data_IF_572237097593
#
_entry.id   IF_572237097593
#
_cell.length_a   1.000
_cell.length_b   1.000
_cell.length_c   1.000
_cell.angle_alpha   90.00
_cell.angle_beta   90.00
_cell.angle_gamma   90.00
#
_symmetry.space_group_name_H-M   'P 1'
#
loop_
_entity.id
_entity.type
_entity.pdbx_description
1 polymer ?
#
# COMPACT_ATOMS: atom_id res chain seq x y z
N UNK A 1 30.02 -7.12 34.93
CA UNK A 1 29.86 -7.90 33.53
C UNK A 1 28.96 -7.08 32.69
N UNK A 2 26.98 -6.77 33.64
CA UNK A 2 25.92 -6.72 32.99
C UNK A 2 26.19 -5.05 32.32
N UNK A 3 26.60 -3.67 33.00
CA UNK A 3 26.73 -2.59 32.62
C UNK A 3 26.81 -2.12 31.22
N UNK A 4 27.62 -3.28 30.23
CA UNK A 4 28.26 -2.46 29.26
C UNK A 4 27.01 -2.94 28.22
N UNK A 5 26.32 -4.28 28.46
CA UNK A 5 25.84 -4.86 28.18
C UNK A 5 24.10 -3.93 27.33
N UNK A 6 24.06 -3.71 28.61
CA UNK A 6 22.58 -2.74 29.26
C UNK A 6 22.52 -1.38 28.20
N UNK A 7 24.38 -0.68 28.25
CA UNK A 7 24.43 0.49 27.18
C UNK A 7 24.11 0.38 25.72
N UNK A 8 24.41 -0.96 25.47
CA UNK A 8 24.38 -1.44 23.79
C UNK A 8 23.32 -1.49 23.70
N UNK A 9 22.43 -2.34 24.45
CA UNK A 9 21.11 -2.25 23.84
C UNK A 9 19.63 -1.47 24.16
N UNK A 10 20.63 -0.67 25.15
CA UNK A 10 19.92 1.37 25.07
C UNK A 10 19.93 2.08 23.47
N UNK A 11 21.18 1.97 23.46
CA UNK A 11 21.56 2.89 21.96
C UNK A 11 21.11 2.06 20.48
N UNK A 12 21.32 1.00 20.62
CA UNK A 12 20.27 0.04 19.39
C UNK A 12 19.19 0.29 19.27
N UNK A 13 18.15 -0.19 20.63
CA UNK A 13 16.91 0.30 20.57
C UNK A 13 16.28 1.93 20.23
N UNK A 14 17.09 2.78 20.80
CA UNK A 14 17.23 3.93 20.53
C UNK A 14 17.45 4.19 18.81
N UNK A 15 18.49 3.61 18.68
CA UNK A 15 18.72 3.54 16.73
C UNK A 15 17.98 3.21 15.93
N UNK A 16 16.91 1.48 16.15
CA UNK A 16 16.33 1.64 15.83
C UNK A 16 14.83 2.31 15.37
N UNK A 17 14.45 2.87 16.89
CA UNK A 17 13.18 3.11 16.58
C UNK A 17 12.80 5.13 16.15
N UNK A 18 14.61 5.47 16.02
CA UNK A 18 14.56 6.74 15.20
C UNK A 18 14.24 6.49 13.42
N UNK A 19 14.88 4.83 13.32
CA UNK A 19 14.89 4.54 11.66
C UNK A 19 13.45 4.41 11.57
N UNK A 20 12.16 3.57 12.16
CA UNK A 20 10.95 3.56 12.10
C UNK A 20 10.55 4.54 12.42
N UNK A 21 10.46 6.05 13.60
CA UNK A 21 10.30 7.24 12.92
C UNK A 21 10.10 8.10 11.71
N UNK A 22 11.59 7.81 11.33
CA UNK A 22 11.55 8.40 9.97
C UNK A 22 11.27 7.52 9.14
N UNK A 23 10.93 6.46 8.70
CA UNK A 23 10.52 5.43 7.96
C UNK A 23 8.60 5.76 7.86
N UNK A 24 8.33 5.96 8.61
CA UNK A 24 6.87 6.23 9.68
C UNK A 24 6.18 7.85 8.70
N UNK A 25 7.33 8.78 8.81
CA UNK A 25 7.15 10.21 8.12
C UNK A 25 7.27 10.13 6.86
N UNK A 26 8.02 9.16 6.50
CA UNK A 26 8.37 8.98 5.03
C UNK A 26 6.58 8.70 4.28
N UNK A 27 6.21 7.49 5.08
CA UNK A 27 5.33 6.76 4.48
C UNK A 27 3.76 7.77 4.52
N UNK A 28 4.22 8.55 5.67
CA UNK A 28 2.79 9.27 5.82
C UNK A 28 2.93 10.72 4.94
N UNK A 29 4.20 11.39 4.15
CA UNK A 29 4.47 12.18 3.71
C UNK A 29 3.64 11.68 2.35
N UNK A 30 3.92 10.57 1.79
CA UNK A 30 3.74 9.85 0.71
C UNK A 30 2.09 9.44 0.85
N UNK A 31 1.44 9.31 1.62
CA UNK A 31 -0.13 9.04 2.21
C UNK A 31 -0.69 10.71 1.65
N UNK A 32 0.09 11.91 2.36
CA UNK A 32 -0.83 13.15 2.07
C UNK A 32 -0.17 13.24 0.79
N UNK A 33 0.56 12.95 0.16
CA UNK A 33 1.03 13.96 -1.37
C UNK A 33 0.02 13.35 -2.56
N UNK A 34 -0.36 11.45 -1.86
CA UNK A 34 -1.65 10.87 -2.87
C UNK A 34 -2.28 12.17 -3.02
N UNK A 35 -2.84 12.28 -1.31
CA UNK A 35 -4.18 13.08 -1.10
C UNK A 35 -3.94 14.67 -1.78
N UNK A 36 -2.92 15.44 -1.31
CA UNK A 36 -2.96 16.43 -1.89
C UNK A 36 -2.58 16.54 -3.45
N UNK A 37 -2.27 16.01 -4.18
CA UNK A 37 -2.17 15.90 -5.94
C UNK A 37 -3.53 15.79 -6.38
N UNK A 38 -3.91 15.16 -6.14
CA UNK A 38 -5.53 15.01 -6.08
C UNK A 38 -6.25 16.33 -6.11
N UNK A 39 -6.13 17.33 -5.36
CA UNK A 39 -6.75 18.77 -4.62
C UNK A 39 -6.11 19.51 -5.91
N UNK A 40 -5.02 19.44 -6.85
CA UNK A 40 -4.70 20.52 -8.03
C UNK A 40 -4.65 19.95 -9.57
N UNK A 41 -5.78 18.84 -9.15
CA UNK A 41 -6.62 18.34 -10.49
C UNK A 41 -7.89 18.00 -10.34
N UNK A 42 -8.73 18.64 -9.05
CA UNK A 42 -10.04 18.40 -9.19
C UNK A 42 -11.31 19.11 -9.76
N UNK A 43 -10.37 20.00 -10.62
CA UNK A 43 -11.52 20.25 -11.95
C UNK A 43 -12.24 19.01 -13.01
N UNK A 44 -11.31 18.00 -13.13
CA UNK A 44 -11.52 16.84 -13.84
C UNK A 44 -11.76 15.39 -13.53
N UNK A 45 -11.59 15.06 -12.04
CA UNK A 45 -11.74 13.88 -11.66
C UNK A 45 -12.89 13.48 -10.77
N UNK A 46 -14.35 13.68 -10.82
CA UNK A 46 -15.42 13.61 -10.27
C UNK A 46 -15.62 12.29 -10.32
N UNK A 47 -15.63 11.03 -10.65
CA UNK A 47 -16.29 9.61 -11.30
C UNK A 47 -14.89 8.73 -10.29
N UNK A 48 -13.72 8.86 -10.06
CA UNK A 48 -12.94 7.48 -10.33
C UNK A 48 -11.73 7.65 -8.58
N UNK A 49 -12.24 7.76 -7.46
CA UNK A 49 -11.52 7.92 -6.50
C UNK A 49 -11.73 7.52 -4.85
N UNK A 50 -12.10 6.25 -5.50
CA UNK A 50 -12.27 5.40 -3.80
C UNK A 50 -11.35 4.54 -3.44
N UNK A 51 -10.70 3.67 -4.31
CA UNK A 51 -10.28 2.89 -3.88
C UNK A 51 -8.68 3.34 -3.73
N UNK A 52 -8.73 4.32 -4.79
CA UNK A 52 -7.20 5.02 -4.32
C UNK A 52 -7.10 5.89 -3.03
N UNK A 53 -8.06 6.78 -2.62
CA UNK A 53 -7.89 7.67 -1.68
C UNK A 53 -8.01 6.44 -0.45
N UNK A 54 -8.95 5.15 -0.29
CA UNK A 54 -8.49 4.10 0.70
C UNK A 54 -6.94 3.92 0.70
N UNK A 55 -6.77 3.28 -0.13
CA UNK A 55 -5.09 3.13 -0.13
C UNK A 55 -4.00 4.81 0.77
N UNK A 56 -4.85 5.57 0.27
CA UNK A 56 -3.82 6.31 0.85
C UNK A 56 -4.04 6.91 2.01
N UNK A 57 -5.59 6.87 2.72
CA UNK A 57 -5.66 6.96 4.07
C UNK A 57 -5.16 5.74 4.63
N UNK A 58 -4.59 4.37 4.37
CA UNK A 58 -4.40 3.43 5.15
C UNK A 58 -2.70 3.76 4.79
N UNK A 59 -2.45 4.43 4.19
CA UNK A 59 -0.41 4.92 4.54
C UNK A 59 -0.59 5.86 5.61
N UNK A 60 -1.86 6.75 5.53
CA UNK A 60 -1.31 8.12 6.38
C UNK A 60 -1.46 7.30 8.07
N UNK A 61 -2.71 6.42 7.95
CA UNK A 61 -3.12 5.57 9.18
C UNK A 61 -1.94 4.90 9.94
N UNK A 62 -1.28 4.27 9.02
CA UNK A 62 0.09 2.78 9.11
C UNK A 62 1.46 4.36 9.68
N UNK A 63 1.39 5.09 8.75
CA UNK A 63 2.54 5.90 9.11
C UNK A 63 2.52 7.07 10.08
N UNK A 64 1.32 7.44 10.70
CA UNK A 64 0.92 7.95 11.96
C UNK A 64 0.89 6.88 12.99
N UNK A 65 0.91 5.27 12.84
CA UNK A 65 1.17 4.78 14.28
C UNK A 65 2.29 4.43 14.34
N UNK A 66 3.40 4.38 12.95
CA UNK A 66 4.69 3.78 13.04
C UNK A 66 5.71 5.48 13.75
N UNK A 67 5.23 6.50 13.53
CA UNK A 67 5.59 7.75 13.73
C UNK A 67 5.86 7.47 15.52
N UNK A 68 4.35 7.70 15.98
CA UNK A 68 4.08 7.79 17.40
C UNK A 68 4.67 6.34 18.64
N UNK A 69 4.91 5.29 17.40
CA UNK A 69 5.60 4.30 17.81
C UNK A 69 7.03 4.67 18.49
N UNK A 70 7.28 5.04 17.15
CA UNK A 70 9.00 5.04 17.20
C UNK A 70 9.06 6.67 18.06
N UNK A 71 8.03 7.65 17.99
CA UNK A 71 8.59 8.69 19.67
C UNK A 71 8.60 8.09 21.02
N UNK A 72 8.06 7.09 21.16
CA UNK A 72 7.55 6.52 22.25
C UNK A 72 8.53 5.83 22.96
N UNK A 73 8.94 4.94 21.44
CA UNK A 73 9.96 4.18 21.74
C UNK A 73 11.39 4.95 21.66
N UNK A 74 11.88 6.22 20.97
CA UNK A 74 12.96 6.69 21.32
C UNK A 74 12.88 7.63 22.97
N UNK A 75 11.66 8.35 23.03
CA UNK A 75 11.86 9.12 25.11
C UNK A 75 12.29 7.62 25.63
N UNK A 76 10.98 6.63 25.67
CA UNK A 76 11.24 5.34 26.97
C UNK A 76 12.67 5.07 26.67
N UNK A 77 13.32 4.66 25.84
CA UNK A 77 14.96 4.63 25.86
C UNK A 77 16.06 5.71 26.50
N UNK A 78 15.49 6.95 25.73
CA UNK A 78 16.44 7.96 26.35
C UNK A 78 15.71 8.22 27.94
N UNK A 79 14.77 8.53 28.39
CA UNK A 79 14.11 8.79 30.03
C UNK A 79 13.95 7.46 30.55
N UNK A 80 14.76 6.71 30.17
CA UNK A 80 14.27 5.79 30.97
C UNK A 80 13.14 5.60 32.08
N UNK A 81 11.97 5.80 31.46
CA UNK A 81 10.80 5.55 31.92
C UNK A 81 10.10 4.29 32.33
N UNK A 82 10.50 3.16 32.45
CA UNK A 82 10.10 1.71 32.40
C UNK A 82 8.84 1.66 32.42
N UNK A 83 7.54 2.84 32.61
CA UNK A 83 5.91 2.82 32.69
C UNK A 83 5.88 2.96 30.80
N UNK A 84 6.55 3.90 30.01
CA UNK A 84 6.65 4.36 28.72
C UNK A 84 6.96 3.08 27.81
N UNK A 85 8.38 2.58 28.56
CA UNK A 85 8.59 1.29 27.73
C UNK A 85 7.72 -0.12 28.16
N UNK A 86 7.41 -0.22 29.11
CA UNK A 86 5.89 -1.38 29.08
C UNK A 86 5.27 -1.29 28.27
N UNK A 87 4.22 0.03 28.03
CA UNK A 87 3.35 0.81 26.85
C UNK A 87 3.64 0.52 25.59
N UNK A 88 4.90 0.48 25.67
CA UNK A 88 5.33 0.49 23.65
C UNK A 88 5.44 -0.97 23.75
N UNK A 89 5.72 -2.22 24.77
CA UNK A 89 5.97 -3.44 24.42
C UNK A 89 4.51 -3.56 24.81
N UNK A 90 3.68 -3.31 25.46
CA UNK A 90 1.79 -3.94 25.04
C UNK A 90 1.17 -3.44 23.62
N UNK A 91 1.99 -2.36 23.05
CA UNK A 91 1.42 -1.94 21.87
C UNK A 91 2.09 -2.65 20.97
N UNK A 92 2.68 -2.98 20.88
CA UNK A 92 4.03 -4.04 20.20
C UNK A 92 3.39 -5.44 20.08
N UNK A 93 2.79 -6.21 21.02
CA UNK A 93 2.07 -7.14 21.07
C UNK A 93 0.59 -7.18 20.88
N UNK A 94 0.23 -6.38 20.73
CA UNK A 94 -1.25 -6.00 19.95
C UNK A 94 -0.71 -6.07 18.74
N UNK A 95 0.03 -5.36 18.10
CA UNK A 95 0.40 -5.36 16.83
C UNK A 95 0.30 -6.36 16.49
N UNK A 96 1.61 -7.02 17.11
CA UNK A 96 1.88 -8.80 16.56
C UNK A 96 0.64 -9.86 16.49
N UNK A 97 -0.52 -9.47 17.45
CA UNK A 97 -1.60 -10.08 17.74
C UNK A 97 -2.45 -10.07 16.28
N UNK A 98 -2.88 -8.62 15.94
CA UNK A 98 -3.79 -8.14 14.92
C UNK A 98 -2.63 -8.77 13.55
N UNK A 99 -1.60 -9.09 13.51
CA UNK A 99 -0.88 -8.89 12.39
C UNK A 99 -1.04 -10.59 12.37
N UNK A 100 -0.89 -11.44 12.85
CA UNK A 100 -1.20 -12.94 13.17
C UNK A 100 -2.60 -12.95 12.30
N UNK A 101 -3.80 -12.17 13.11
CA UNK A 101 -4.84 -12.62 12.69
C UNK A 101 -5.75 -12.06 11.20
N UNK A 102 -4.71 -10.85 11.13
CA UNK A 102 -4.48 -10.89 9.65
C UNK A 102 -4.04 -11.81 8.84
N UNK A 103 -2.95 -12.30 9.39
CA UNK A 103 -2.54 -13.09 8.18
C UNK A 103 -3.42 -14.31 7.94
N UNK A 104 -4.06 -14.89 9.17
CA UNK A 104 -4.71 -16.57 9.29
C UNK A 104 -6.35 -16.09 8.47
N UNK A 105 -6.32 -14.81 8.84
CA UNK A 105 -7.97 -14.53 7.93
C UNK A 105 -7.30 -14.31 6.55
N UNK A 106 -6.25 -13.19 5.86
CA UNK A 106 -5.79 -13.80 4.35
C UNK A 106 -5.37 -15.05 4.09
N UNK A 107 -5.33 -16.27 4.83
CA UNK A 107 -4.93 -17.37 4.21
C UNK A 107 -6.41 -18.07 4.10
N UNK A 108 -7.27 -18.31 5.06
CA UNK A 108 -8.27 -18.66 4.59
C UNK A 108 -9.23 -18.27 3.53
N UNK A 109 -9.24 -16.67 3.27
CA UNK A 109 -10.12 -16.31 2.41
C UNK A 109 -9.18 -15.99 1.39
N UNK A 110 -8.32 -16.72 1.06
CA UNK A 110 -7.03 -16.17 0.07
C UNK A 110 -7.92 -15.98 -1.17
N UNK A 111 -8.58 -17.36 -1.45
CA UNK A 111 -9.55 -17.79 -3.07
C UNK A 111 -10.37 -16.68 -2.98
N UNK A 112 -11.13 -16.29 -2.26
CA UNK A 112 -12.19 -15.45 -2.52
C UNK A 112 -11.61 -14.07 -2.37
N UNK A 113 -10.66 -13.69 -1.78
CA UNK A 113 -9.86 -12.44 -2.09
C UNK A 113 -9.56 -12.33 -3.42
N UNK A 114 -8.59 -13.30 -4.11
CA UNK A 114 -8.59 -13.62 -5.47
C UNK A 114 -9.28 -13.43 -6.44
N UNK A 115 -10.52 -13.93 -5.85
CA UNK A 115 -12.12 -13.99 -7.29
C UNK A 115 -12.14 -12.43 -7.16
N UNK A 116 -12.58 -11.39 -5.97
CA UNK A 116 -12.79 -10.21 -5.81
C UNK A 116 -11.98 -9.34 -6.68
N UNK A 117 -10.78 -9.57 -6.38
CA UNK A 117 -9.68 -8.72 -7.19
C UNK A 117 -9.31 -9.07 -8.45
N UNK A 118 -9.61 -10.31 -9.30
CA UNK A 118 -9.92 -10.63 -10.90
C UNK A 118 -10.99 -9.70 -10.86
N UNK A 119 -12.33 -9.83 -10.38
CA UNK A 119 -13.58 -9.08 -10.73
C UNK A 119 -13.29 -7.55 -10.59
N UNK A 120 -12.86 -7.22 -9.86
CA UNK A 120 -12.36 -5.69 -10.00
C UNK A 120 -11.34 -5.42 -11.27
N UNK A 121 -10.17 -5.96 -11.49
CA UNK A 121 -9.47 -6.15 -12.61
C UNK A 121 -9.99 -6.32 -13.54
N UNK A 122 -10.84 -6.97 -14.10
CA UNK A 122 -11.58 -7.36 -15.16
C UNK A 122 -12.56 -6.01 -15.32
N UNK A 123 -13.18 -5.82 -14.55
CA UNK A 123 -14.13 -4.41 -14.56
C UNK A 123 -13.49 -2.68 -14.81
N UNK A 124 -12.39 -2.58 -14.17
CA UNK A 124 -10.95 -2.20 -15.19
C UNK A 124 -10.98 -2.54 -16.78
N UNK A 125 -10.07 -3.67 -17.14
CA UNK A 125 -10.59 -3.95 -18.22
C UNK A 125 -11.89 -3.71 -19.50
N UNK A 126 -12.64 -4.23 -19.04
CA UNK A 126 -13.74 -3.49 -19.41
C UNK A 126 -14.19 -2.22 -19.75
N UNK A 127 -14.04 -1.82 -19.05
CA UNK A 127 -14.06 0.14 -18.70
C UNK A 127 -13.37 0.89 -19.74
N UNK A 128 -11.80 0.03 -20.06
CA UNK A 128 -10.76 0.49 -20.47
C UNK A 128 -10.82 1.43 -21.36
N UNK A 129 -10.14 2.59 -21.62
CA UNK A 129 -10.01 3.17 -22.96
C UNK A 129 -8.75 3.52 -23.36
N UNK A 130 -8.67 3.87 -24.74
CA UNK A 130 -7.61 3.54 -25.68
C UNK A 130 -6.46 4.65 -25.27
N UNK A 131 -7.02 5.67 -24.51
CA UNK A 131 -6.24 6.55 -23.74
C UNK A 131 -5.69 6.95 -22.30
N UNK A 132 -6.29 5.91 -22.04
CA UNK A 132 -5.86 5.49 -20.71
C UNK A 132 -5.95 6.51 -19.20
N UNK A 133 -7.58 6.74 -20.06
CA UNK A 133 -7.80 8.58 -18.95
C UNK A 133 -7.85 8.40 -17.26
N UNK A 134 -8.51 7.30 -16.91
CA UNK A 134 -8.19 7.39 -15.78
C UNK A 134 -7.01 7.16 -14.87
N UNK A 135 -6.98 7.27 -13.38
CA UNK A 135 -5.74 6.84 -12.29
C UNK A 135 -5.42 5.58 -12.62
N UNK A 136 -6.61 4.70 -12.67
CA UNK A 136 -6.91 2.34 -12.19
C UNK A 136 -6.13 2.62 -13.77
N UNK A 137 -6.79 2.94 -15.39
CA UNK A 137 -6.03 2.08 -16.16
C UNK A 137 -4.44 2.86 -16.17
N UNK A 138 -4.31 3.80 -15.89
CA UNK A 138 -2.49 3.49 -15.63
C UNK A 138 -1.94 3.19 -14.54
N UNK A 139 -2.75 3.33 -13.88
CA UNK A 139 -1.92 2.29 -12.59
C UNK A 139 -1.78 0.85 -12.96
N UNK A 140 -3.05 0.06 -13.96
CA UNK A 140 -3.46 -1.21 -14.44
C UNK A 140 -2.02 -1.58 -15.65
N UNK A 141 -1.88 -0.46 -16.61
CA UNK A 141 -0.79 -0.50 -16.73
C UNK A 141 0.70 -0.32 -16.44
N UNK A 142 1.03 0.29 -15.67
CA UNK A 142 1.89 0.32 -14.80
C UNK A 142 2.24 -1.04 -13.84
N UNK A 143 1.10 -1.69 -13.50
CA UNK A 143 1.53 -2.80 -13.21
C UNK A 143 1.75 -4.38 -14.00
N UNK A 144 0.93 -4.44 -15.52
CA UNK A 144 1.05 -5.00 -16.75
C UNK A 144 2.76 -5.07 -16.93
N UNK A 145 3.34 -3.98 -17.41
CA UNK A 145 4.52 -3.52 -17.77
C UNK A 145 5.66 -3.74 -17.03
N UNK A 146 5.50 -3.29 -15.46
CA UNK A 146 6.36 -4.04 -14.38
C UNK A 146 6.38 -5.58 -14.25
N UNK A 147 5.19 -6.23 -13.67
CA UNK A 147 5.27 -7.51 -14.03
C UNK A 147 5.32 -8.73 -15.27
N UNK A 148 5.47 -7.79 -16.16
CA UNK A 148 5.66 -8.32 -17.58
C UNK A 148 3.99 -9.29 -17.15
N UNK A 149 2.75 -8.92 -17.23
CA UNK A 149 1.74 -9.70 -17.47
C UNK A 149 0.72 -9.26 -18.30
N UNK A 150 -0.15 -9.57 -18.91
CA UNK A 150 -1.22 -8.82 -19.77
C UNK A 150 -2.65 -9.93 -19.46
N UNK A 151 -3.27 -9.21 -18.92
CA UNK A 151 -5.02 -9.47 -18.52
C UNK A 151 -4.44 -10.06 -17.16
N UNK A 152 -5.50 -10.21 -16.64
CA UNK A 152 -5.64 -10.97 -15.04
C UNK A 152 -5.11 -12.42 -15.17
N UNK A 153 -5.66 -13.08 -16.03
CA UNK A 153 -5.55 -14.94 -16.50
C UNK A 153 -4.50 -15.24 -17.88
N UNK A 154 -4.87 -13.84 -18.60
CA UNK A 154 -4.52 -13.80 -19.88
C UNK A 154 -4.88 -12.73 -20.77
N UNK A 155 -4.38 -12.89 -21.73
CA UNK A 155 -4.12 -11.79 -23.02
C UNK A 155 -5.38 -11.59 -23.34
N UNK A 156 -6.31 -12.80 -23.57
CA UNK A 156 -7.90 -13.03 -24.43
C UNK A 156 -8.92 -12.25 -23.17
N UNK A 157 -8.52 -11.94 -22.04
CA UNK A 157 -9.34 -10.89 -21.06
C UNK A 157 -9.45 -9.55 -21.69
N UNK A 158 -8.52 -9.14 -22.68
CA UNK A 158 -8.94 -7.88 -23.44
C UNK A 158 -10.36 -8.07 -24.11
N UNK A 159 -10.28 -9.06 -24.65
CA UNK A 159 -11.44 -9.23 -25.74
C UNK A 159 -12.66 -9.20 -25.05
N UNK A 160 -12.75 -8.75 -23.81
CA UNK A 160 -14.15 -8.40 -23.05
C UNK A 160 -14.39 -6.92 -23.04
N UNK A 161 -13.23 -6.26 -23.55
CA UNK A 161 -13.49 -4.92 -24.43
C UNK A 161 -13.66 -4.03 -25.16
N UNK A 162 -15.39 -4.01 -25.36
CA UNK A 162 -16.16 -3.59 -26.07
C UNK A 162 -15.43 -2.27 -27.22
N UNK A 163 -14.79 -2.18 -26.84
CA UNK A 163 -14.22 -0.75 -27.30
C UNK A 163 -13.13 -0.67 -27.92
N UNK A 164 -12.41 -1.60 -27.64
CA UNK A 164 -10.65 -1.98 -28.09
C UNK A 164 -11.38 -3.41 -29.19
N UNK A 165 -11.98 -3.85 -29.00
CA UNK A 165 -12.68 -4.91 -30.41
C UNK A 165 -13.20 -4.47 -31.32
N UNK A 166 -13.77 -2.99 -30.95
CA UNK A 166 -14.23 -2.23 -32.64
C UNK A 166 -13.55 -1.98 -33.38
N UNK A 167 -12.31 -2.01 -33.12
CA UNK A 167 -11.15 -1.74 -34.25
C UNK A 167 -10.91 -2.87 -35.10
N UNK A 168 -10.76 -2.78 -36.51
CA UNK A 168 -10.14 -3.70 -37.39
C UNK A 168 -9.20 -4.42 -36.97
N UNK A 169 -8.27 -4.81 -36.13
CA UNK A 169 -7.11 -5.12 -35.49
C UNK A 169 -7.62 -5.74 -33.66
N UNK A 170 -7.51 -6.44 -33.03
CA UNK A 170 -7.51 -6.79 -32.52
C UNK A 170 -6.48 -5.83 -31.37
N UNK A 171 -7.09 -4.86 -31.09
CA UNK A 171 -5.70 -3.81 -30.10
C UNK A 171 -5.61 -4.31 -28.80
N UNK A 172 -4.13 -4.20 -28.05
CA UNK A 172 -3.66 -4.33 -26.80
C UNK A 172 -3.59 -3.24 -26.01
N UNK A 173 -3.25 -2.64 -24.97
CA UNK A 173 -2.78 -1.66 -24.65
C UNK A 173 -1.00 -2.07 -24.94
N UNK A 174 -0.43 -0.58 -25.05
CA UNK A 174 0.91 -0.59 -24.79
C UNK A 174 1.85 -1.15 -23.80
N UNK A 175 1.60 -1.31 -22.69
CA UNK A 175 1.69 -2.22 -21.35
C UNK A 175 1.84 -3.77 -21.62
N UNK A 176 1.16 -4.32 -22.45
CA UNK A 176 1.15 -5.46 -23.15
C UNK A 176 2.09 -5.85 -24.30
N UNK A 177 2.59 -5.03 -25.10
CA UNK A 177 3.07 -4.69 -26.50
C UNK A 177 4.51 -6.11 -26.18
N UNK A 178 5.37 -5.58 -24.86
CA UNK A 178 6.90 -6.50 -24.61
C UNK A 178 6.58 -7.59 -23.95
N UNK A 179 5.64 -8.37 -24.14
CA UNK A 179 5.85 -9.43 -23.39
C UNK A 179 5.93 -11.29 -24.00
#
# INVERSE_FOLDING_TARGET
MGAGCVKVTKYFLFLFNLLFFILGAVILGFGVWILADKNSFISVLQTSSSSLQVGAYVFIGVGAITIVMGFLGCIGAVNEVRCLLGLYFVFLLLILIAQVTVGVLFYFNADKLKKEMGNTVMDIIRNYTANATSSREEAWDYVQAQVKCCGWVSHYNWTENEELMGFTKTTYPCSCEKI
#
